data_IF_430337398492
#
_entry.id   IF_430337398492
#
_cell.length_a   1.000
_cell.length_b   1.000
_cell.length_c   1.000
_cell.angle_alpha   90.00
_cell.angle_beta   90.00
_cell.angle_gamma   90.00
#
_symmetry.space_group_name_H-M   'P 1'
#
loop_
_entity.id
_entity.type
_entity.pdbx_description
1 polymer ?
#
# COMPACT_ATOMS: atom_id res chain seq x y z
N UNK A 1 9.91 38.40 -10.65
CA UNK A 1 9.81 37.41 -11.63
C UNK A 1 8.98 36.56 -12.02
N UNK A 2 8.71 36.92 -13.43
CA UNK A 2 7.65 36.16 -13.59
C UNK A 2 7.54 34.67 -14.43
N UNK A 3 7.45 33.74 -14.10
CA UNK A 3 7.35 32.31 -14.06
C UNK A 3 6.44 32.26 -15.66
N UNK A 4 6.92 31.95 -16.62
CA UNK A 4 6.40 31.92 -18.04
C UNK A 4 5.88 30.20 -17.77
N UNK A 5 4.60 29.76 -17.57
CA UNK A 5 3.99 28.84 -17.75
C UNK A 5 3.89 28.32 -19.35
N UNK A 6 4.49 27.55 -19.59
CA UNK A 6 4.25 26.83 -21.21
C UNK A 6 3.10 25.92 -21.19
N UNK A 7 2.03 26.04 -20.93
CA UNK A 7 0.57 25.04 -21.05
C UNK A 7 1.08 23.95 -22.42
N UNK A 8 1.07 22.90 -22.32
CA UNK A 8 1.18 21.81 -23.21
C UNK A 8 -0.19 21.16 -23.18
N UNK A 9 -1.26 21.69 -24.17
CA UNK A 9 -2.50 20.46 -24.14
C UNK A 9 -2.25 19.52 -24.41
N UNK A 10 -2.12 18.16 -23.90
CA UNK A 10 -1.84 16.95 -24.91
C UNK A 10 -3.03 16.16 -24.90
N UNK A 11 -3.63 16.21 -25.59
CA UNK A 11 -5.15 15.11 -26.10
C UNK A 11 -4.65 13.54 -26.05
N UNK A 12 -5.29 13.56 -25.40
CA UNK A 12 -4.87 11.29 -25.13
C UNK A 12 -4.64 10.87 -26.73
N UNK A 13 -3.29 10.52 -26.55
CA UNK A 13 -3.03 9.60 -28.10
C UNK A 13 -2.26 7.99 -27.37
N UNK A 14 -2.67 6.96 -27.25
CA UNK A 14 -1.78 6.03 -26.91
C UNK A 14 -0.35 6.13 -27.38
N UNK A 15 0.55 6.69 -27.01
CA UNK A 15 1.90 6.55 -27.94
C UNK A 15 3.35 6.46 -26.12
N UNK A 16 3.65 5.23 -26.02
CA UNK A 16 5.25 4.91 -25.17
C UNK A 16 5.76 6.50 -25.63
N UNK A 17 5.97 7.33 -24.90
CA UNK A 17 6.90 8.78 -24.66
C UNK A 17 7.64 8.19 -23.49
N UNK A 18 9.06 8.32 -23.73
CA UNK A 18 9.52 7.98 -22.62
C UNK A 18 10.61 9.64 -22.07
N UNK A 19 9.62 9.89 -21.35
CA UNK A 19 10.27 10.95 -20.54
C UNK A 19 8.80 10.93 -19.01
N UNK A 20 9.57 10.27 -18.27
CA UNK A 20 8.47 10.43 -17.15
C UNK A 20 8.42 11.43 -16.27
N UNK A 21 7.48 12.17 -17.06
CA UNK A 21 6.92 13.37 -16.16
C UNK A 21 5.16 12.70 -16.06
N UNK A 22 5.61 13.35 -14.68
CA UNK A 22 4.41 13.50 -13.88
C UNK A 22 3.00 14.28 -14.59
N UNK A 23 1.92 13.85 -14.98
CA UNK A 23 0.76 15.11 -15.14
C UNK A 23 0.10 14.85 -14.08
N UNK A 24 -0.19 16.32 -12.83
CA UNK A 24 -1.67 16.62 -12.37
C UNK A 24 -2.34 17.51 -13.17
N UNK A 25 -3.39 17.63 -13.43
CA UNK A 25 -4.54 18.34 -13.99
C UNK A 25 -3.96 18.62 -15.46
N UNK A 26 -3.40 17.82 -16.32
CA UNK A 26 -2.73 17.63 -17.22
C UNK A 26 -1.09 18.46 -17.49
N UNK A 27 -0.98 19.39 -16.70
CA UNK A 27 0.36 19.61 -16.08
C UNK A 27 1.42 18.86 -16.13
N UNK A 28 2.30 18.46 -16.83
CA UNK A 28 3.87 17.56 -17.15
C UNK A 28 4.87 18.10 -15.40
N UNK A 29 5.41 17.55 -14.39
CA UNK A 29 6.24 17.93 -13.72
C UNK A 29 7.31 16.94 -13.85
N UNK A 30 8.42 17.62 -13.18
CA UNK A 30 9.82 17.15 -13.51
C UNK A 30 10.32 17.04 -11.75
N UNK A 31 10.89 16.32 -10.93
CA UNK A 31 10.84 16.04 -9.59
C UNK A 31 12.03 17.34 -9.45
N UNK A 32 12.71 18.16 -10.12
CA UNK A 32 13.62 19.62 -9.69
C UNK A 32 12.37 19.95 -9.02
N UNK A 33 10.94 20.25 -9.99
CA UNK A 33 10.16 21.16 -9.81
C UNK A 33 9.09 21.08 -8.52
N UNK A 34 9.00 19.98 -8.09
CA UNK A 34 8.08 19.23 -7.36
C UNK A 34 8.64 18.39 -5.92
N UNK A 35 8.67 19.18 -4.96
CA UNK A 35 9.12 18.68 -3.64
C UNK A 35 7.98 17.19 -3.41
N UNK A 36 8.21 16.59 -2.47
CA UNK A 36 7.51 15.38 -2.93
C UNK A 36 7.28 14.87 -4.08
N UNK A 37 7.65 14.64 -5.41
CA UNK A 37 7.27 14.21 -6.35
C UNK A 37 6.82 12.84 -6.15
N UNK A 38 7.69 11.88 -5.59
CA UNK A 38 7.34 10.30 -5.34
C UNK A 38 5.92 10.01 -4.56
N UNK A 39 5.73 10.90 -3.84
CA UNK A 39 4.47 11.15 -3.06
C UNK A 39 2.92 11.25 -3.35
N UNK A 40 3.40 12.53 -4.38
CA UNK A 40 2.26 13.00 -5.40
C UNK A 40 1.83 11.62 -6.95
N UNK A 41 3.14 11.20 -7.04
CA UNK A 41 2.76 9.93 -8.07
C UNK A 41 1.91 8.75 -7.74
N UNK A 42 2.07 7.84 -6.53
CA UNK A 42 1.39 7.40 -5.37
C UNK A 42 -0.14 8.18 -4.86
N UNK A 43 -0.13 9.38 -4.95
CA UNK A 43 -1.50 10.25 -4.86
C UNK A 43 -2.65 9.94 -5.82
N UNK A 44 -1.70 10.47 -7.24
CA UNK A 44 -2.29 10.29 -8.39
C UNK A 44 -2.80 8.67 -9.08
N UNK A 45 -2.15 7.56 -8.65
CA UNK A 45 -2.14 6.14 -8.72
C UNK A 45 -3.39 6.49 -7.79
N UNK A 46 -3.99 6.42 -6.54
CA UNK A 46 -4.99 6.38 -6.09
C UNK A 46 -6.26 7.09 -6.44
N UNK A 47 -5.86 8.53 -6.78
CA UNK A 47 -7.40 9.26 -7.34
C UNK A 47 -7.64 8.82 -8.75
N UNK A 48 -6.73 7.82 -9.52
CA UNK A 48 -7.41 7.26 -10.68
C UNK A 48 -8.52 6.78 -10.49
N UNK A 49 -8.36 6.06 -9.11
CA UNK A 49 -9.29 4.69 -8.34
C UNK A 49 -10.09 4.97 -7.84
N UNK A 50 -10.26 6.29 -7.03
CA UNK A 50 -10.91 6.43 -5.99
C UNK A 50 -10.84 8.09 -6.17
N UNK A 51 -11.66 8.29 -7.30
CA UNK A 51 -11.99 10.00 -7.35
C UNK A 51 -12.49 10.66 -6.77
N UNK A 52 -11.79 12.17 -6.51
CA UNK A 52 -13.30 12.94 -5.47
C UNK A 52 -13.26 12.37 -4.39
N UNK A 53 -12.70 11.08 -4.08
CA UNK A 53 -12.74 10.89 -2.42
C UNK A 53 -11.34 11.14 -1.65
N UNK A 54 -12.17 11.97 -0.41
CA UNK A 54 -11.55 12.74 0.69
C UNK A 54 -10.57 11.44 1.38
N UNK A 55 -9.45 11.47 1.75
CA UNK A 55 -8.76 10.49 2.35
C UNK A 55 -9.21 10.83 3.78
N UNK A 56 -10.13 9.72 4.27
CA UNK A 56 -10.66 9.63 5.61
C UNK A 56 -9.75 9.87 6.71
N UNK A 57 -8.83 9.21 6.63
CA UNK A 57 -7.68 9.76 8.09
C UNK A 57 -6.38 9.52 7.26
N UNK A 58 -5.54 10.13 7.89
CA UNK A 58 -4.17 9.68 8.04
C UNK A 58 -3.22 9.98 8.78
N UNK A 59 -2.19 8.58 9.00
CA UNK A 59 -1.30 8.51 10.19
C UNK A 59 -0.07 8.67 9.37
N UNK A 60 0.54 9.98 10.21
CA UNK A 60 2.04 10.54 10.07
C UNK A 60 2.80 10.43 11.41
N UNK A 61 3.90 9.81 11.17
CA UNK A 61 4.75 9.67 12.55
C UNK A 61 5.21 11.34 12.34
N UNK A 62 5.53 11.56 14.21
CA UNK A 62 5.77 12.84 14.57
C UNK A 62 7.08 13.06 14.15
N UNK A 63 8.35 11.94 14.14
CA UNK A 63 9.49 12.27 13.56
C UNK A 63 9.75 11.05 12.44
N UNK A 64 10.00 11.37 11.21
CA UNK A 64 10.67 10.66 10.04
C UNK A 64 11.35 9.71 10.49
N UNK A 65 11.52 8.54 9.79
CA UNK A 65 12.35 7.08 10.01
C UNK A 65 13.84 8.00 9.61
N UNK A 66 14.24 8.60 8.53
CA UNK A 66 15.43 9.04 8.08
C UNK A 66 15.83 10.21 9.25
N UNK A 67 15.42 10.38 9.94
CA UNK A 67 15.57 11.34 11.32
C UNK A 67 15.70 10.97 12.42
N UNK A 68 15.91 9.23 12.47
CA UNK A 68 15.36 8.57 13.73
C UNK A 68 14.18 8.95 14.34
N UNK A 69 13.02 8.40 13.68
CA UNK A 69 11.77 7.91 14.31
C UNK A 69 11.67 6.70 14.20
N UNK A 70 10.71 5.92 15.08
CA UNK A 70 10.48 4.73 15.61
C UNK A 70 10.10 3.91 13.99
N UNK A 71 8.48 4.68 13.17
CA UNK A 71 7.87 4.27 12.07
C UNK A 71 8.81 4.46 11.28
N UNK A 72 8.72 3.08 10.29
CA UNK A 72 9.76 3.48 8.92
C UNK A 72 8.42 4.05 7.41
N UNK A 73 7.30 3.81 8.01
CA UNK A 73 6.20 4.61 6.58
C UNK A 73 6.41 5.85 7.60
N UNK A 74 6.57 7.01 6.37
CA UNK A 74 6.27 8.35 6.46
C UNK A 74 4.72 8.71 6.82
N UNK A 75 3.89 8.01 6.12
CA UNK A 75 2.56 8.38 6.09
C UNK A 75 1.31 6.86 5.61
N UNK A 76 0.76 6.28 6.22
CA UNK A 76 -0.40 5.61 5.78
C UNK A 76 -1.70 6.49 6.14
N UNK A 77 -2.04 6.54 4.60
CA UNK A 77 -3.00 7.39 4.29
C UNK A 77 -4.47 6.32 4.04
N UNK A 78 -5.77 6.32 4.95
CA UNK A 78 -6.99 5.40 4.80
C UNK A 78 -7.72 5.98 4.00
N UNK A 79 -8.86 5.67 2.85
CA UNK A 79 -9.33 6.00 1.79
C UNK A 79 -11.20 5.29 2.03
N UNK A 80 -11.77 5.75 1.99
CA UNK A 80 -13.21 5.66 1.91
C UNK A 80 -13.22 4.75 1.13
N UNK A 81 -13.52 3.41 0.90
CA UNK A 81 -14.24 2.11 0.45
C UNK A 81 -15.26 2.30 -0.32
N UNK A 82 -16.60 2.76 0.77
CA UNK A 82 -17.15 1.90 0.83
C UNK A 82 -17.80 1.34 1.80
N UNK A 83 -17.88 -0.19 1.90
CA UNK A 83 -17.79 -0.97 2.21
C UNK A 83 -16.87 -1.53 3.28
N UNK A 84 -15.45 -0.77 3.12
CA UNK A 84 -14.20 -1.03 3.50
C UNK A 84 -13.62 0.47 3.53
N UNK A 85 -12.28 0.82 4.33
CA UNK A 85 -11.05 1.06 4.26
C UNK A 85 -10.20 0.25 3.90
N UNK A 86 -9.68 1.23 2.44
CA UNK A 86 -8.37 1.21 1.80
C UNK A 86 -7.35 2.06 2.57
N UNK A 87 -6.15 0.88 2.50
CA UNK A 87 -4.75 1.82 3.55
C UNK A 87 -4.28 1.51 1.92
N UNK A 88 -3.17 3.07 2.06
CA UNK A 88 -2.06 2.91 1.17
C UNK A 88 -1.10 3.74 1.99
N UNK A 89 0.32 2.72 1.65
CA UNK A 89 1.49 3.24 2.50
C UNK A 89 2.24 4.49 1.75
N UNK A 90 2.84 5.11 2.46
CA UNK A 90 4.06 6.09 1.96
C UNK A 90 5.45 5.99 2.67
N UNK A 91 6.30 5.37 1.90
CA UNK A 91 8.02 5.37 2.56
C UNK A 91 8.46 4.07 2.41
N UNK A 92 8.24 3.15 1.89
CA UNK A 92 8.77 2.15 0.60
C UNK A 92 9.64 2.86 -0.13
N UNK A 93 9.00 3.52 -0.59
CA UNK A 93 9.35 4.12 -2.07
C UNK A 93 9.95 5.35 -1.61
N UNK A 94 10.65 5.98 -2.35
CA UNK A 94 11.37 7.09 -2.51
C UNK A 94 10.75 8.59 -2.91
N UNK A 95 9.96 9.42 -1.88
CA UNK A 95 9.02 9.85 -2.06
C UNK A 95 9.66 11.68 -2.15
N UNK A 96 10.42 11.83 -1.56
CA UNK A 96 11.32 13.49 -1.73
C UNK A 96 12.25 13.23 -3.40
N UNK A 97 13.43 12.18 -2.56
CA UNK A 97 14.59 12.77 -4.15
C UNK A 97 15.04 11.11 -4.05
N UNK A 98 15.65 10.70 -5.30
CA UNK A 98 16.29 9.67 -5.64
C UNK A 98 17.48 9.36 -5.17
N UNK A 99 17.30 8.26 -3.91
CA UNK A 99 18.58 7.96 -3.09
C UNK A 99 19.46 6.74 -3.66
N UNK A 100 19.03 5.85 -4.25
CA UNK A 100 18.79 4.55 -4.68
C UNK A 100 19.35 4.24 -6.18
N UNK A 101 20.81 3.71 -6.39
CA UNK A 101 21.25 3.55 -7.26
C UNK A 101 20.39 2.94 -8.50
N UNK A 102 19.92 2.10 -7.89
CA UNK A 102 19.10 1.41 -9.06
C UNK A 102 17.59 2.26 -9.33
N UNK A 103 17.75 2.50 -11.13
CA UNK A 103 17.23 3.74 -11.62
C UNK A 103 15.56 2.45 -12.57
N UNK A 104 16.03 1.49 -11.75
CA UNK A 104 14.22 0.60 -12.28
C UNK A 104 13.24 0.01 -11.27
N UNK A 105 13.81 0.95 -10.10
CA UNK A 105 12.31 1.00 -8.62
C UNK A 105 12.98 2.29 -8.14
N UNK A 106 11.89 2.54 -7.22
CA UNK A 106 11.33 3.72 -6.10
C UNK A 106 11.67 3.37 -5.09
N UNK A 107 12.86 3.31 -4.65
CA UNK A 107 13.59 3.05 -3.40
C UNK A 107 13.54 1.36 -3.35
N UNK A 108 12.55 0.09 -2.34
CA UNK A 108 12.36 -0.94 -2.18
C UNK A 108 11.32 -1.32 -3.27
N UNK A 109 10.58 -0.44 -4.34
CA UNK A 109 9.56 -0.21 -5.18
C UNK A 109 8.58 -1.14 -5.11
N UNK A 110 8.26 -0.87 -3.74
CA UNK A 110 6.65 -1.12 -3.42
C UNK A 110 6.37 -0.26 -2.53
N UNK A 111 5.10 -0.09 -2.48
CA UNK A 111 4.12 0.00 -1.25
C UNK A 111 3.01 -0.99 -0.58
N UNK A 112 2.97 -0.85 0.78
CA UNK A 112 1.69 -1.66 1.12
C UNK A 112 0.18 -0.89 0.64
N UNK A 113 -0.71 -2.04 0.54
CA UNK A 113 -2.34 -1.90 0.51
C UNK A 113 -3.08 -2.66 1.15
N UNK A 114 -3.80 -2.64 1.82
CA UNK A 114 -4.88 -3.30 2.92
C UNK A 114 -6.57 -2.90 2.22
N UNK A 115 -7.28 -4.18 2.27
CA UNK A 115 -8.71 -3.35 2.74
C UNK A 115 -9.51 -4.28 3.72
N UNK A 116 -9.58 -3.35 4.50
CA UNK A 116 -10.24 -3.94 5.33
C UNK A 116 -12.23 -3.79 5.63
N UNK A 117 -12.33 -4.55 6.09
CA UNK A 117 -13.90 -4.28 6.20
C UNK A 117 -14.64 -3.10 6.95
N UNK A 118 -15.71 -2.41 7.22
CA UNK A 118 -16.47 -1.53 7.69
C UNK A 118 -17.53 -2.35 8.65
N UNK A 119 -16.63 -2.77 9.72
CA UNK A 119 -17.80 -3.90 10.81
C UNK A 119 -18.31 -3.13 11.80
N UNK A 120 -19.21 -3.55 12.66
CA UNK A 120 -19.56 -2.80 13.76
C UNK A 120 -18.30 -3.01 15.26
N UNK A 121 -17.13 -1.98 14.80
CA UNK A 121 -15.91 -2.03 15.63
C UNK A 121 -16.50 -1.62 17.15
N UNK A 122 -16.34 -1.42 18.40
CA UNK A 122 -16.36 -0.76 19.76
C UNK A 122 -15.56 -0.03 19.29
N UNK A 123 -14.72 -0.01 19.13
CA UNK A 123 -13.27 1.71 18.28
C UNK A 123 -13.06 1.96 17.52
N UNK A 124 -13.70 2.46 16.20
CA UNK A 124 -12.78 2.44 15.44
C UNK A 124 -12.40 2.60 14.90
N UNK A 125 -11.60 4.29 15.57
CA UNK A 125 -10.36 5.00 15.35
C UNK A 125 -9.04 3.83 15.64
N UNK A 126 -9.02 3.38 17.27
CA UNK A 126 -8.28 2.66 17.58
C UNK A 126 -8.35 1.19 16.34
N UNK A 127 -9.42 0.25 15.91
CA UNK A 127 -8.49 -0.45 14.72
C UNK A 127 -8.20 -0.07 13.89
N UNK A 128 -8.57 0.96 13.28
CA UNK A 128 -7.89 1.65 12.06
C UNK A 128 -6.22 1.82 12.40
N UNK A 129 -5.79 2.15 13.51
CA UNK A 129 -4.60 2.41 14.31
C UNK A 129 -3.71 1.39 14.32
N UNK A 130 -4.80 0.47 14.79
CA UNK A 130 -4.00 -1.06 15.16
C UNK A 130 -3.78 -2.07 13.65
N UNK A 131 -4.50 -1.49 12.65
CA UNK A 131 -4.09 -1.85 11.28
C UNK A 131 -2.64 -1.12 10.48
N UNK A 132 -2.72 -0.13 10.81
CA UNK A 132 -1.37 1.13 10.95
C UNK A 132 -0.31 0.25 11.60
N UNK A 133 -0.32 0.02 12.50
CA UNK A 133 0.71 -0.88 13.16
C UNK A 133 0.86 -2.00 13.09
N UNK A 134 -0.31 -2.99 12.07
CA UNK A 134 0.25 -4.06 11.07
C UNK A 134 1.11 -3.58 10.19
N UNK A 135 0.90 -2.67 9.69
CA UNK A 135 1.66 -2.00 7.96
C UNK A 135 3.17 -1.98 8.39
N UNK A 136 2.99 -0.84 9.60
CA UNK A 136 4.62 -0.17 10.08
C UNK A 136 4.98 -1.48 10.52
N UNK A 137 4.65 -2.57 11.15
CA UNK A 137 5.55 -3.54 11.79
C UNK A 137 6.45 -4.32 10.67
N UNK A 138 5.55 -4.52 9.24
CA UNK A 138 5.72 -5.14 8.12
C UNK A 138 6.80 -4.46 7.72
N UNK A 139 6.39 -3.39 7.37
CA UNK A 139 7.63 -1.70 6.51
C UNK A 139 9.01 -1.83 7.46
N UNK A 140 8.86 -2.45 8.78
CA UNK A 140 10.29 -2.66 9.37
C UNK A 140 10.78 -3.08 9.05
N UNK A 141 10.13 -4.55 8.81
CA UNK A 141 11.11 -5.99 8.46
C UNK A 141 12.04 -5.63 7.04
N UNK A 142 11.06 -4.91 6.32
CA UNK A 142 11.49 -4.19 4.60
C UNK A 142 13.11 -3.15 5.26
N UNK A 143 12.43 -2.36 5.98
CA UNK A 143 13.77 -1.28 6.05
C UNK A 143 14.99 -1.60 6.72
N UNK A 144 14.65 -2.86 7.95
CA UNK A 144 16.02 -2.93 8.89
C UNK A 144 16.56 -4.29 8.44
N UNK A 145 15.30 -5.34 7.70
CA UNK A 145 16.07 -6.61 7.46
C UNK A 145 16.24 -6.86 5.99
N UNK A 146 15.78 -5.75 5.15
CA UNK A 146 16.00 -5.88 3.23
C UNK A 146 14.41 -6.89 2.97
N UNK A 147 13.25 -7.42 3.79
CA UNK A 147 12.94 -7.98 3.35
C UNK A 147 11.73 -7.48 2.38
N UNK A 148 11.83 -8.00 0.89
CA UNK A 148 11.02 -7.76 0.03
C UNK A 148 9.67 -8.19 -0.44
N UNK A 149 8.61 -8.31 -0.25
CA UNK A 149 7.42 -8.90 -0.21
C UNK A 149 6.93 -8.67 -1.35
N UNK A 150 6.42 -10.02 -2.07
CA UNK A 150 6.00 -9.97 -3.19
C UNK A 150 4.76 -11.16 -3.92
N UNK A 151 4.05 -10.54 -4.36
CA UNK A 151 3.25 -10.89 -4.59
C UNK A 151 3.10 -12.82 -4.61
N UNK A 152 1.74 -13.44 -4.32
CA UNK A 152 1.35 -14.84 -3.86
C UNK A 152 2.70 -15.02 -2.71
N UNK A 153 3.06 -14.21 -1.86
CA UNK A 153 3.83 -15.30 -0.89
C UNK A 153 2.83 -15.11 0.73
N UNK A 154 2.85 -15.95 1.65
CA UNK A 154 2.39 -15.68 3.17
C UNK A 154 2.98 -15.00 4.10
N UNK A 155 2.35 -14.49 4.97
CA UNK A 155 2.81 -13.89 6.00
C UNK A 155 2.30 -14.52 7.44
N UNK A 156 3.48 -15.56 8.10
CA UNK A 156 3.38 -16.02 9.04
C UNK A 156 3.55 -15.08 10.19
N UNK A 157 2.79 -14.81 11.21
CA UNK A 157 3.20 -13.43 12.54
C UNK A 157 3.73 -14.47 13.30
N UNK A 158 3.12 -15.75 13.84
CA UNK A 158 3.33 -16.53 14.83
C UNK A 158 2.50 -16.32 15.75
N UNK A 159 1.28 -15.33 15.52
CA UNK A 159 0.10 -14.43 17.04
C UNK A 159 -0.86 -16.36 16.76
N UNK A 160 -1.04 -16.20 17.87
CA UNK A 160 -2.09 -17.37 18.07
C UNK A 160 -3.20 -16.84 18.50
N UNK A 161 -3.44 -15.27 18.29
CA UNK A 161 -4.55 -14.78 18.65
C UNK A 161 -5.25 -13.84 17.74
N UNK A 162 -6.34 -13.17 17.41
CA UNK A 162 -6.78 -12.50 16.64
C UNK A 162 -5.91 -11.09 16.28
N UNK A 163 -5.88 -10.86 14.82
CA UNK A 163 -5.27 -9.80 14.80
C UNK A 163 -5.83 -7.96 14.86
N UNK A 164 -7.33 -8.09 15.41
CA UNK A 164 -8.08 -7.00 15.63
C UNK A 164 -7.46 -6.72 17.29
N UNK A 165 -7.88 -5.78 17.48
CA UNK A 165 -7.70 -5.10 19.12
C UNK A 165 -7.91 -5.98 20.58
N UNK A 166 -9.36 -6.25 20.42
CA UNK A 166 -9.64 -7.06 21.27
C UNK A 166 -9.51 -8.40 21.12
N UNK A 167 -8.34 -9.14 19.94
CA UNK A 167 -8.13 -10.33 19.53
C UNK A 167 -9.35 -11.78 19.72
N UNK A 168 -10.54 -11.13 18.95
CA UNK A 168 -11.59 -12.43 18.41
C UNK A 168 -11.76 -12.75 17.06
N UNK A 169 -10.76 -12.06 16.21
CA UNK A 169 -11.20 -12.23 14.91
C UNK A 169 -9.88 -13.28 14.83
N UNK A 170 -10.57 -14.57 14.31
CA UNK A 170 -9.86 -15.84 13.50
C UNK A 170 -8.71 -15.22 12.45
N UNK A 171 -8.37 -13.81 12.08
CA UNK A 171 -7.37 -13.56 11.27
C UNK A 171 -6.04 -13.55 12.17
N UNK A 172 -5.20 -14.06 11.78
CA UNK A 172 -3.83 -14.40 12.34
C UNK A 172 -2.99 -13.98 11.19
N UNK A 173 -2.93 -13.56 10.59
CA UNK A 173 -1.46 -13.65 9.52
C UNK A 173 -1.91 -12.64 7.98
N UNK A 174 -1.31 -12.78 7.16
CA UNK A 174 -1.46 -12.63 5.94
C UNK A 174 -1.20 -13.31 4.54
N UNK A 175 -1.93 -13.12 3.30
CA UNK A 175 -0.74 -13.41 2.03
C UNK A 175 -0.95 -12.53 1.45
N UNK A 176 -0.32 -12.10 -0.12
CA UNK A 176 0.10 -11.17 -0.73
C UNK A 176 -0.67 -10.94 -1.82
N UNK A 177 -1.27 -10.36 -2.78
CA UNK A 177 -1.60 -10.31 -3.82
C UNK A 177 -0.95 -8.97 -4.60
N UNK A 178 -0.77 -9.10 -6.24
CA UNK A 178 -0.67 -7.52 -6.43
C UNK A 178 -2.00 -6.32 -6.63
N UNK A 179 -2.15 -5.52 -5.72
CA UNK A 179 -3.06 -4.93 -5.68
C UNK A 179 -4.09 -4.80 -7.29
N UNK A 180 -5.51 -5.17 -6.92
CA UNK A 180 -6.15 -5.39 -8.08
C UNK A 180 -6.57 -4.13 -8.46
N UNK A 181 -6.77 -2.98 -7.93
CA UNK A 181 -7.07 -1.95 -8.46
C UNK A 181 -5.59 -0.74 -9.10
N UNK A 182 -5.08 -0.55 -7.65
CA UNK A 182 -3.65 0.03 -7.68
C UNK A 182 -2.64 -0.79 -9.10
N UNK A 183 -2.40 -0.57 -10.42
CA UNK A 183 -1.52 -1.01 -11.07
C UNK A 183 -0.40 -0.27 -10.61
N UNK A 184 1.12 -1.08 -10.91
CA UNK A 184 2.77 -0.18 -11.01
C UNK A 184 2.26 1.06 -11.90
N UNK A 185 2.68 1.96 -10.88
CA UNK A 185 3.44 3.06 -11.42
C UNK A 185 4.87 3.28 -12.09
N UNK A 186 4.94 3.65 -12.81
CA UNK A 186 6.79 4.48 -13.41
C UNK A 186 6.55 5.96 -13.41
N UNK A 187 7.49 6.17 -12.90
CA UNK A 187 7.94 7.55 -12.55
C UNK A 187 9.51 7.86 -12.94
N UNK A 188 10.21 8.83 -12.74
CA UNK A 188 11.99 9.30 -12.57
C UNK A 188 12.34 8.57 -11.57
N UNK A 189 11.61 7.85 -10.93
CA UNK A 189 12.81 7.18 -9.14
C UNK A 189 12.91 6.16 -10.03
N UNK A 190 12.00 5.25 -10.60
CA UNK A 190 11.72 4.38 -10.62
C UNK A 190 9.94 3.50 -11.09
N UNK A 191 10.08 2.44 -10.86
CA UNK A 191 8.70 1.38 -10.86
C UNK A 191 8.38 1.39 -9.31
N UNK A 192 7.04 1.34 -9.02
CA UNK A 192 6.42 1.13 -7.67
C UNK A 192 5.22 0.15 -8.12
N UNK A 193 5.26 -1.18 -7.13
CA UNK A 193 4.37 -1.65 -7.21
C UNK A 193 3.50 -1.68 -6.39
N UNK A 194 2.13 -2.01 -5.77
CA UNK A 194 0.98 -1.99 -4.85
C UNK A 194 0.90 -3.89 -4.57
N UNK A 195 1.52 -4.13 -2.91
CA UNK A 195 1.48 -5.10 -2.81
C UNK A 195 0.24 -5.28 -1.64
N UNK A 196 -0.83 -5.70 -2.29
CA UNK A 196 -2.37 -6.21 -1.56
C UNK A 196 -2.18 -7.24 -0.27
N UNK A 197 -1.94 -7.00 1.06
CA UNK A 197 -2.36 -7.84 1.77
C UNK A 197 -3.71 -8.31 2.38
N UNK A 198 -3.79 -9.63 2.43
CA UNK A 198 -5.41 -9.79 2.83
C UNK A 198 -5.20 -10.52 4.11
N UNK A 199 -6.05 -10.37 4.79
CA UNK A 199 -5.85 -11.36 6.14
C UNK A 199 -6.63 -12.85 5.84
N UNK A 200 -5.54 -13.48 6.50
CA UNK A 200 -6.20 -15.16 6.46
C UNK A 200 -5.89 -15.45 7.73
N UNK A 201 -6.97 -16.84 8.03
CA UNK A 201 -7.36 -17.72 9.13
C UNK A 201 -5.61 -18.65 9.60
N UNK A 202 -5.35 -19.19 10.72
CA UNK A 202 -4.99 -19.93 11.00
C UNK A 202 -5.08 -21.16 10.19
N UNK A 203 -6.32 -21.51 10.03
CA UNK A 203 -6.64 -22.96 9.20
C UNK A 203 -6.16 -22.48 7.56
N UNK A 204 -6.13 -21.38 7.28
CA UNK A 204 -5.39 -20.96 5.72
C UNK A 204 -4.50 -21.03 5.72
N UNK A 205 -3.68 -20.53 7.12
CA UNK A 205 -2.18 -20.12 6.74
C UNK A 205 -1.76 -21.78 6.90
N UNK A 206 -1.74 -22.72 7.57
CA UNK A 206 -1.87 -24.22 7.53
C UNK A 206 -2.00 -24.42 6.35
N UNK A 207 -2.62 -24.27 5.70
CA UNK A 207 -2.64 -25.01 4.40
C UNK A 207 -1.94 -24.86 3.34
N UNK A 208 -1.55 -23.44 3.37
CA UNK A 208 -0.51 -22.79 2.22
C UNK A 208 0.83 -23.36 2.77
N UNK A 209 1.09 -23.12 4.18
CA UNK A 209 1.99 -23.79 4.65
C UNK A 209 2.54 -24.94 4.47
N UNK A 210 1.89 -26.13 4.75
CA UNK A 210 1.84 -27.87 4.37
C UNK A 210 1.78 -27.88 2.91
N UNK A 211 1.97 -26.34 2.04
CA UNK A 211 1.85 -26.88 0.75
C UNK A 211 0.06 -27.53 0.17
N UNK A 212 -0.97 -27.66 0.82
CA UNK A 212 -2.68 -28.52 0.54
C UNK A 212 -2.88 -27.13 -0.21
N UNK A 213 -2.90 -26.22 -0.83
CA UNK A 213 -2.80 -25.30 -1.76
C UNK A 213 -1.86 -23.95 -1.78
N UNK A 214 -1.94 -23.59 -3.21
CA UNK A 214 -1.12 -22.54 -3.22
C UNK A 214 -1.98 -21.06 -2.35
N UNK A 215 -0.91 -19.60 -2.29
CA UNK A 215 -1.39 -18.62 -1.82
C UNK A 215 -2.41 -18.10 -2.88
N UNK A 216 -2.57 -18.15 -4.69
CA UNK A 216 -3.62 -18.05 -5.48
C UNK A 216 -4.71 -18.48 -5.56
N UNK A 217 -4.42 -19.97 -5.26
CA UNK A 217 -5.87 -20.80 -5.27
C UNK A 217 -6.55 -20.70 -3.88
N UNK A 218 -5.69 -20.50 -2.63
CA UNK A 218 -6.20 -19.81 -1.76
C UNK A 218 -7.14 -18.36 -2.06
N UNK A 219 -6.62 -16.82 -2.69
CA UNK A 219 -7.06 -16.11 -3.29
C UNK A 219 -8.36 -16.42 -3.93
N UNK A 220 -8.20 -17.25 -4.99
CA UNK A 220 -9.01 -17.77 -5.63
C UNK A 220 -10.54 -18.54 -4.40
N UNK A 221 -10.19 -19.23 -3.89
CA UNK A 221 -11.26 -19.48 -2.60
C UNK A 221 -11.84 -17.93 -1.98
N UNK A 222 -11.19 -17.75 -1.59
CA UNK A 222 -11.50 -16.29 -0.83
C UNK A 222 -12.34 -15.75 -1.55
N UNK A 223 -12.50 -15.15 -2.65
CA UNK A 223 -13.48 -14.62 -3.88
C UNK A 223 -13.48 -13.02 -3.73
N UNK A 224 -12.74 -12.71 -2.43
CA UNK A 224 -12.66 -11.11 -1.75
C UNK A 224 -10.91 -10.85 -1.66
N UNK A 225 -10.72 -9.08 -1.73
CA UNK A 225 -9.04 -9.13 -1.63
C UNK A 225 -9.47 -7.88 0.27
N UNK A 226 -10.72 -8.19 0.23
CA UNK A 226 -11.14 -7.73 1.60
C UNK A 226 -10.83 -8.27 2.77
N UNK A 227 -9.86 -8.24 3.73
CA UNK A 227 -10.00 -8.50 5.29
C UNK A 227 -11.26 -8.52 5.74
N UNK A 228 -11.84 -9.59 6.46
CA UNK A 228 -13.25 -9.40 7.21
C UNK A 228 -12.56 -10.14 8.73
N UNK A 229 -12.89 -9.45 9.65
CA UNK A 229 -12.51 -10.30 11.06
C UNK A 229 -13.77 -11.20 11.29
N UNK A 230 -14.48 -10.83 11.04
CA UNK A 230 -15.83 -11.88 11.22
C UNK A 230 -16.24 -12.81 10.06
N UNK A 231 -15.46 -12.89 8.98
CA UNK A 231 -15.34 -14.04 8.09
C UNK A 231 -15.53 -15.76 8.88
N UNK A 232 -15.62 -16.41 7.78
CA UNK A 232 -14.89 -18.23 8.41
C UNK A 232 -13.76 -18.30 7.60
N UNK A 233 -12.99 -19.12 7.69
CA UNK A 233 -12.37 -20.09 6.85
C UNK A 233 -13.21 -20.36 5.80
N UNK A 234 -12.33 -20.47 4.42
CA UNK A 234 -12.67 -20.94 3.29
C UNK A 234 -12.20 -22.75 3.31
N UNK A 235 -11.62 -22.86 3.64
CA UNK A 235 -11.10 -24.33 3.53
C UNK A 235 -11.81 -25.48 5.24
#
# INVERSE_FOLDING_TARGET
MKVSKTVLVLTAIMGMTWLGTFAMNGVAYTPEEVPQYGMLVIEDAVELVYPNKSIYTNYVPLIRWDLGGPDPLDRVAIYDGGDYYKYVTYGLTELYDKKSEDRTKSGFGMEFTLKLKKDAYEDEEKELKNVVGHLQTLARATKEDGEIFKPYEYIYTGQTFGMDIEHKSNIVGFITIPDPELRVVHNFYGSVDFIAFIGVTEQELQAVMKKELTVKELYEKLGSDVTSYTRKSVI
#
